data_IF_174928620972
#
_entry.id   IF_174928620972
#
_cell.length_a   1.000
_cell.length_b   1.000
_cell.length_c   1.000
_cell.angle_alpha   90.00
_cell.angle_beta   90.00
_cell.angle_gamma   90.00
#
_symmetry.space_group_name_H-M   'P 1'
#
loop_
_entity.id
_entity.type
_entity.pdbx_description
1 polymer ?
#
# COMPACT_ATOMS: atom_id res chain seq x y z
N UNK A 1 5.60 20.71 13.07
CA UNK A 1 5.98 20.03 14.05
C UNK A 1 5.89 18.67 14.07
N UNK A 2 6.70 17.46 13.74
CA UNK A 2 6.14 15.96 13.86
C UNK A 2 6.06 15.57 15.21
N UNK A 3 4.87 14.91 15.09
CA UNK A 3 4.98 14.12 16.77
C UNK A 3 5.79 13.23 16.59
N UNK A 4 6.66 13.42 18.33
CA UNK A 4 7.25 12.07 18.56
C UNK A 4 6.37 10.83 19.40
N UNK A 5 6.65 9.84 18.29
CA UNK A 5 5.94 8.58 18.66
C UNK A 5 7.11 7.70 19.41
N UNK A 6 8.37 8.04 19.87
CA UNK A 6 9.50 7.26 20.56
C UNK A 6 9.01 6.26 21.83
N UNK A 7 7.67 6.99 22.71
CA UNK A 7 6.92 6.46 23.73
C UNK A 7 6.32 5.56 23.54
N UNK A 8 5.54 5.75 22.65
CA UNK A 8 4.21 4.92 22.33
C UNK A 8 4.73 3.56 21.73
N UNK A 9 4.03 2.45 21.95
CA UNK A 9 3.89 0.74 21.34
C UNK A 9 2.99 0.96 20.26
N UNK A 10 3.55 -0.14 19.66
CA UNK A 10 2.80 -0.20 18.34
C UNK A 10 1.13 -0.56 18.04
N UNK A 11 0.82 -1.37 19.29
CA UNK A 11 -0.19 -1.15 19.40
C UNK A 11 -1.72 0.35 19.84
N UNK A 12 -0.29 0.98 20.60
CA UNK A 12 -1.38 2.12 20.55
C UNK A 12 -1.33 2.68 19.03
N UNK A 13 -0.46 2.81 17.91
CA UNK A 13 -0.39 3.40 16.69
C UNK A 13 -1.37 2.79 16.35
N UNK A 14 -1.63 1.61 16.06
CA UNK A 14 -3.06 1.02 15.22
C UNK A 14 -4.09 1.34 15.78
N UNK A 15 -4.29 1.30 17.38
CA UNK A 15 -5.74 2.28 17.81
C UNK A 15 -5.99 3.07 17.92
N UNK A 16 -4.86 3.99 17.50
CA UNK A 16 -5.15 5.90 17.48
C UNK A 16 -5.87 5.96 15.59
N UNK A 17 -4.72 4.76 14.59
CA UNK A 17 -5.14 4.85 12.86
C UNK A 17 -6.19 4.70 13.04
N UNK A 18 -6.83 3.43 13.57
CA UNK A 18 -8.56 2.80 13.41
C UNK A 18 -9.49 3.99 14.30
N UNK A 19 -9.38 4.74 14.85
CA UNK A 19 -10.23 5.75 15.32
C UNK A 19 -10.19 6.54 14.76
N UNK A 20 -9.03 7.03 14.15
CA UNK A 20 -9.34 8.11 12.39
C UNK A 20 -10.12 7.95 11.64
N UNK A 21 -9.63 6.07 11.12
CA UNK A 21 -10.53 5.97 10.23
C UNK A 21 -11.97 5.72 10.79
N UNK A 22 -12.62 5.27 11.98
CA UNK A 22 -13.85 4.93 12.03
C UNK A 22 -14.74 6.89 11.87
N UNK A 23 -13.67 7.31 12.30
CA UNK A 23 -14.21 8.84 12.25
C UNK A 23 -14.46 9.53 10.88
N UNK A 24 -13.68 8.87 9.91
CA UNK A 24 -13.47 9.43 8.64
C UNK A 24 -12.59 10.62 8.55
N UNK A 25 -11.34 10.47 9.24
CA UNK A 25 -10.60 11.72 9.73
C UNK A 25 -9.40 11.21 9.31
N UNK A 26 -9.51 10.72 7.30
CA UNK A 26 -8.20 10.07 7.03
C UNK A 26 -7.65 11.39 6.45
N UNK A 27 -7.88 12.13 6.43
CA UNK A 27 -6.95 13.45 6.12
C UNK A 27 -6.30 14.24 6.96
N UNK A 28 -6.21 13.76 8.15
CA UNK A 28 -5.88 14.61 9.23
C UNK A 28 -4.38 14.39 9.48
N UNK A 29 -4.03 15.43 9.52
CA UNK A 29 -2.16 15.29 9.88
C UNK A 29 -1.64 14.08 10.56
N UNK A 30 -2.02 14.31 11.71
CA UNK A 30 -1.49 13.16 12.98
C UNK A 30 -1.92 12.18 12.00
N UNK A 31 -3.04 11.74 11.10
CA UNK A 31 -3.44 10.47 10.53
C UNK A 31 -2.05 9.71 9.78
N UNK A 32 -1.87 10.86 9.02
CA UNK A 32 -0.24 10.51 7.97
C UNK A 32 0.96 10.21 8.24
N UNK A 33 0.82 11.28 10.15
CA UNK A 33 2.05 11.10 10.55
C UNK A 33 2.62 9.39 11.34
N UNK A 34 0.76 9.24 12.04
CA UNK A 34 0.80 7.52 12.57
C UNK A 34 1.18 6.27 11.45
N UNK A 35 0.41 6.65 9.94
CA UNK A 35 1.22 5.46 8.62
C UNK A 35 2.24 5.59 8.24
N UNK A 36 3.04 6.71 8.41
CA UNK A 36 4.22 7.16 8.19
C UNK A 36 5.45 6.45 9.71
N UNK A 37 4.94 6.48 10.59
CA UNK A 37 5.57 5.73 12.10
C UNK A 37 5.33 4.65 11.57
N UNK A 38 4.13 4.00 11.60
CA UNK A 38 3.66 2.71 11.47
C UNK A 38 4.42 1.73 10.15
N UNK A 39 4.88 2.27 9.17
CA UNK A 39 5.48 1.81 8.23
C UNK A 39 6.95 1.75 8.68
N UNK A 40 7.50 3.05 8.87
CA UNK A 40 9.22 2.76 9.69
C UNK A 40 9.29 1.75 10.61
N UNK A 41 8.24 1.54 11.51
CA UNK A 41 8.43 0.19 12.47
C UNK A 41 8.38 -0.81 11.79
N UNK A 42 8.10 -1.21 10.57
CA UNK A 42 7.21 -2.38 10.03
C UNK A 42 8.73 -2.63 9.16
N UNK A 43 9.36 -1.60 8.35
CA UNK A 43 10.34 -1.82 7.42
C UNK A 43 11.75 -1.93 8.49
N UNK A 44 11.37 -1.81 9.39
CA UNK A 44 12.83 -2.32 10.57
C UNK A 44 12.78 -3.45 11.13
N UNK A 45 11.64 -4.96 10.85
CA UNK A 45 11.54 -5.61 11.10
C UNK A 45 11.72 -6.51 10.02
N UNK A 46 12.52 -7.87 10.48
CA UNK A 46 12.95 -8.42 9.28
C UNK A 46 12.33 -9.56 8.02
N UNK A 47 12.31 -9.16 7.15
CA UNK A 47 11.31 -9.26 5.92
C UNK A 47 11.28 -8.49 4.69
N UNK A 48 10.15 -8.39 4.41
CA UNK A 48 9.99 -7.32 3.21
C UNK A 48 10.06 -5.89 3.33
N UNK A 49 10.66 -5.12 2.50
CA UNK A 49 10.79 -4.07 3.07
C UNK A 49 10.17 -2.59 2.17
N UNK A 50 9.20 -2.46 2.69
CA UNK A 50 8.46 -1.09 2.36
C UNK A 50 8.76 0.09 1.29
N UNK A 51 10.19 0.52 1.72
CA UNK A 51 10.50 1.82 0.64
C UNK A 51 11.35 1.06 -0.12
N UNK A 52 12.22 -0.25 -0.32
CA UNK A 52 12.34 -0.87 -1.70
C UNK A 52 11.18 -1.38 -2.50
N UNK A 53 10.06 -1.58 -1.82
CA UNK A 53 9.07 -2.10 -2.48
C UNK A 53 8.08 -0.72 -3.17
N UNK A 54 7.81 0.08 -2.47
CA UNK A 54 8.01 1.15 -2.86
C UNK A 54 8.35 1.63 -4.03
N UNK A 55 9.67 1.70 -4.43
CA UNK A 55 10.70 2.33 -5.17
C UNK A 55 10.64 1.22 -6.53
N UNK A 56 10.40 0.12 -6.13
CA UNK A 56 10.12 -0.93 -7.20
C UNK A 56 8.72 -0.11 -7.65
N UNK A 57 7.67 0.10 -7.03
CA UNK A 57 6.48 0.40 -7.43
C UNK A 57 6.36 1.90 -8.53
N UNK A 58 7.24 2.56 -7.82
CA UNK A 58 7.56 3.35 -9.13
C UNK A 58 7.88 3.80 -10.04
N UNK A 59 8.95 3.18 -9.92
CA UNK A 59 9.64 2.79 -11.24
C UNK A 59 8.77 1.76 -12.07
N UNK A 60 7.55 1.11 -11.61
CA UNK A 60 6.68 0.14 -12.72
C UNK A 60 5.86 1.00 -13.04
N UNK A 61 5.26 2.20 -12.11
CA UNK A 61 4.43 3.26 -12.54
C UNK A 61 5.21 4.38 -13.65
N UNK A 62 6.56 4.51 -13.31
CA UNK A 62 7.20 5.22 -14.69
C UNK A 62 7.32 4.54 -15.76
N UNK A 63 7.57 3.22 -15.29
CA UNK A 63 7.78 2.19 -17.03
C UNK A 63 6.35 2.08 -17.59
N UNK A 64 5.19 2.77 -17.42
CA UNK A 64 4.09 1.88 -17.47
C UNK A 64 3.20 0.45 -17.07
N UNK A 65 3.99 0.01 -16.33
CA UNK A 65 3.67 -1.55 -16.55
C UNK A 65 3.19 -1.80 -14.93
N UNK A 66 2.64 -2.94 -14.97
CA UNK A 66 2.50 -3.74 -13.91
C UNK A 66 3.77 -4.97 -13.49
N UNK A 67 3.45 -4.96 -12.54
CA UNK A 67 4.72 -5.91 -11.26
C UNK A 67 3.93 -6.93 -10.32
N UNK A 68 4.71 -8.05 -9.94
CA UNK A 68 4.06 -8.79 -9.23
C UNK A 68 4.13 -8.82 -7.82
N UNK A 69 3.49 -9.67 -6.80
CA UNK A 69 3.91 -9.97 -5.29
C UNK A 69 5.15 -10.26 -5.36
N UNK A 70 5.50 -11.25 -6.23
CA UNK A 70 7.12 -11.61 -6.17
C UNK A 70 8.02 -10.99 -6.82
N UNK A 71 8.01 -9.99 -7.24
CA UNK A 71 8.57 -8.78 -7.59
C UNK A 71 8.58 -8.05 -6.14
N UNK A 72 7.92 -7.62 -5.77
CA UNK A 72 8.04 -7.21 -4.37
C UNK A 72 9.07 -7.94 -3.85
N UNK A 73 9.01 -9.21 -3.42
CA UNK A 73 9.59 -9.84 -2.81
C UNK A 73 10.96 -10.19 -2.66
N UNK A 74 11.52 -9.79 -4.13
CA UNK A 74 12.51 -9.85 -4.81
C UNK A 74 13.53 -8.40 -4.82
N UNK A 75 12.27 -7.14 -5.07
CA UNK A 75 13.16 -6.28 -4.63
C UNK A 75 13.44 -5.91 -2.80
N UNK A 76 12.76 -6.81 -2.36
CA UNK A 76 13.15 -6.82 -1.01
C UNK A 76 14.36 -7.67 -0.30
N UNK A 77 14.53 -8.71 -1.58
CA UNK A 77 15.44 -9.50 -1.31
C UNK A 77 15.25 -11.10 -0.16
N UNK A 78 14.37 -10.99 -0.61
CA UNK A 78 13.43 -12.12 0.15
C UNK A 78 12.71 -13.43 -0.86
N UNK A 79 13.52 -14.35 -0.60
CA UNK A 79 12.48 -15.54 -1.21
C UNK A 79 10.83 -15.56 -1.16
N UNK A 80 10.41 -15.89 -2.46
CA UNK A 80 8.89 -15.70 -2.03
C UNK A 80 8.10 -16.80 -1.25
N UNK A 81 8.73 -17.90 -1.19
CA UNK A 81 8.12 -18.54 0.22
C UNK A 81 7.94 -18.33 1.34
N UNK A 82 9.25 -17.67 2.02
CA UNK A 82 9.33 -16.37 3.12
C UNK A 82 8.60 -14.88 3.50
N UNK A 83 8.28 -14.95 1.92
CA UNK A 83 7.24 -13.50 1.59
C UNK A 83 5.63 -13.56 1.43
N UNK A 84 5.29 -14.66 1.19
CA UNK A 84 3.72 -14.87 1.05
C UNK A 84 2.95 -15.07 2.10
N UNK A 85 3.16 -15.21 3.15
CA UNK A 85 2.19 -15.03 4.59
C UNK A 85 2.55 -13.68 4.55
N UNK A 86 3.40 -12.75 4.54
CA UNK A 86 3.81 -11.14 4.88
C UNK A 86 2.58 -10.36 4.08
N UNK A 87 2.61 -11.02 2.91
CA UNK A 87 2.55 -10.02 1.54
C UNK A 87 1.16 -9.59 1.94
N UNK A 88 0.08 -10.52 1.87
CA UNK A 88 -1.44 -9.86 1.88
C UNK A 88 -2.09 -9.93 3.26
N UNK A 89 -3.23 -9.46 2.97
CA UNK A 89 -4.32 -9.70 4.46
C UNK A 89 -4.19 -8.05 4.95
N UNK A 90 -4.76 -7.76 6.13
CA UNK A 90 -5.43 -6.97 6.52
C UNK A 90 -4.08 -6.59 7.52
N UNK A 91 -3.49 -5.76 7.62
CA UNK A 91 -1.82 -5.18 8.17
C UNK A 91 -0.63 -6.00 7.52
N UNK A 92 -0.85 -6.44 6.39
CA UNK A 92 0.05 -7.32 5.60
C UNK A 92 0.45 -5.95 4.69
N UNK A 93 1.90 -6.96 3.91
CA UNK A 93 2.37 -5.69 3.30
C UNK A 93 2.32 -4.81 2.01
N UNK A 94 0.93 -5.31 1.49
CA UNK A 94 0.27 -4.71 0.47
C UNK A 94 -0.49 -3.71 1.07
N UNK A 95 -0.88 -3.52 2.26
CA UNK A 95 -2.19 -3.15 2.77
C UNK A 95 -0.76 -1.53 3.36
N UNK A 96 0.16 -1.47 3.88
CA UNK A 96 1.29 -0.90 4.56
C UNK A 96 1.34 -0.31 3.16
N UNK A 97 1.75 -0.61 2.45
CA UNK A 97 2.26 0.32 0.90
C UNK A 97 0.95 0.88 0.58
N UNK A 98 0.15 0.62 0.53
CA UNK A 98 -1.47 1.44 0.68
C UNK A 98 -1.20 2.31 1.33
N UNK A 99 -1.33 2.71 2.73
CA UNK A 99 -0.98 3.01 3.30
C UNK A 99 0.03 3.96 3.31
N UNK A 100 1.07 4.03 2.80
CA UNK A 100 1.85 4.91 2.71
C UNK A 100 2.20 5.64 1.56
N UNK A 101 1.01 5.00 0.62
CA UNK A 101 0.88 6.01 -0.30
C UNK A 101 0.01 7.07 -0.11
N UNK A 102 -1.05 6.61 0.27
CA UNK A 102 -1.93 7.51 0.74
C UNK A 102 -1.10 8.63 1.87
N UNK A 103 -0.57 8.02 2.47
CA UNK A 103 0.19 9.22 3.69
C UNK A 103 1.41 10.53 3.04
N UNK A 104 2.04 9.29 1.63
CA UNK A 104 2.77 10.62 1.05
C UNK A 104 1.81 11.23 -0.32
N UNK A 105 0.69 11.29 -0.20
CA UNK A 105 -0.07 11.74 -1.41
C UNK A 105 0.43 11.50 -2.71
N UNK A 106 0.51 9.85 -2.87
CA UNK A 106 1.08 9.64 -4.19
C UNK A 106 -0.22 8.36 -4.79
N UNK A 107 -0.20 8.25 -5.74
CA UNK A 107 -1.27 7.58 -6.37
C UNK A 107 -1.07 6.07 -5.32
N UNK A 108 -2.25 5.19 -5.65
CA UNK A 108 -2.19 4.14 -5.06
C UNK A 108 -1.30 3.20 -5.91
N UNK A 109 -0.24 3.33 -5.86
CA UNK A 109 0.60 2.22 -6.54
C UNK A 109 0.60 0.92 -6.16
N UNK A 110 -0.08 0.38 -5.58
CA UNK A 110 -0.53 -0.62 -5.00
C UNK A 110 -1.53 -1.62 -6.05
N UNK A 111 -2.53 -0.32 -6.73
CA UNK A 111 -3.12 -1.03 -8.20
C UNK A 111 -2.43 -1.82 -9.31
N UNK A 112 -1.13 -1.35 -9.25
CA UNK A 112 0.15 -1.94 -10.85
C UNK A 112 0.32 -2.89 -9.96
N UNK A 113 0.17 -3.42 -8.68
CA UNK A 113 0.76 -4.70 -8.28
C UNK A 113 0.04 -5.40 -8.05
N UNK A 114 -0.04 -6.80 -9.27
CA UNK A 114 -1.45 -7.59 -8.94
C UNK A 114 -0.70 -9.47 -8.89
N UNK A 115 -1.57 -10.12 -9.34
CA UNK A 115 -1.24 -11.64 -8.99
C UNK A 115 -0.55 -12.06 -10.38
N UNK A 116 0.11 -13.22 -10.56
CA UNK A 116 1.05 -13.39 -11.51
C UNK A 116 0.00 -13.62 -13.15
N UNK A 117 -1.12 -13.98 -12.40
CA UNK A 117 -2.07 -14.61 -13.42
C UNK A 117 -2.38 -13.16 -14.44
N UNK A 118 -2.65 -12.26 -13.70
CA UNK A 118 -2.58 -10.51 -13.49
C UNK A 118 -2.25 -9.82 -14.36
N UNK A 119 -0.63 -9.95 -14.85
CA UNK A 119 -0.06 -9.74 -15.31
C UNK A 119 0.33 -9.07 -16.52
N UNK A 120 -0.89 -9.97 -17.26
CA UNK A 120 -0.43 -9.64 -18.72
C UNK A 120 -1.75 -8.23 -19.08
N UNK A 121 -3.40 -8.68 -17.98
CA UNK A 121 -4.28 -7.68 -17.97
C UNK A 121 -4.29 -6.85 -17.08
N UNK A 122 -3.20 -6.99 -16.45
CA UNK A 122 -3.08 -5.56 -15.38
C UNK A 122 -4.03 -5.86 -13.86
N UNK A 123 -5.38 -7.06 -13.73
CA UNK A 123 -6.14 -7.30 -13.56
C UNK A 123 -5.74 -7.79 -11.98
N UNK A 124 -6.49 -7.60 -11.08
CA UNK A 124 -6.50 -8.23 -9.29
C UNK A 124 -7.78 -9.17 -9.16
N UNK A 125 -7.16 -10.26 -9.00
CA UNK A 125 -7.85 -11.84 -8.61
C UNK A 125 -9.05 -10.82 -7.92
N UNK A 126 -10.22 -11.61 -7.90
CA UNK A 126 -11.30 -11.00 -6.64
C UNK A 126 -10.89 -11.13 -5.78
N UNK A 127 -9.76 -11.90 -5.09
CA UNK A 127 -9.44 -11.73 -3.21
C UNK A 127 -8.72 -10.34 -2.87
N UNK A 128 -8.14 -10.42 -4.05
CA UNK A 128 -6.70 -9.21 -4.28
C UNK A 128 -7.75 -7.83 -4.38
N UNK A 129 -8.51 -7.90 -5.43
CA UNK A 129 -9.51 -6.80 -5.64
C UNK A 129 -10.19 -6.38 -4.55
N UNK A 130 -10.74 -7.03 -3.94
CA UNK A 130 -11.43 -7.13 -2.42
C UNK A 130 -10.84 -6.35 -1.41
N UNK A 131 -9.47 -6.99 -1.17
CA UNK A 131 -8.68 -6.68 -0.18
C UNK A 131 -8.31 -5.18 -0.72
N UNK A 132 -7.90 -4.88 -1.94
CA UNK A 132 -7.36 -3.84 -2.34
C UNK A 132 -8.38 -2.28 -2.06
N UNK A 133 -10.02 -2.88 -2.53
CA UNK A 133 -11.20 -2.05 -2.44
C UNK A 133 -11.49 -1.78 -1.09
N UNK A 134 -11.25 -2.82 -0.11
CA UNK A 134 -11.67 -2.74 1.91
C UNK A 134 -10.40 -1.70 2.26
N UNK A 135 -9.04 -1.72 2.12
CA UNK A 135 -8.02 -0.97 2.34
C UNK A 135 -7.98 0.25 2.06
N UNK A 136 -8.26 0.86 0.70
CA UNK A 136 -8.31 1.97 -0.07
C UNK A 136 -9.99 2.52 0.64
N UNK A 137 -11.29 1.89 1.12
CA UNK A 137 -12.07 2.45 1.84
C UNK A 137 -11.50 2.97 3.20
N UNK A 138 -11.03 2.24 3.82
CA UNK A 138 -10.09 2.25 5.23
C UNK A 138 -9.41 4.11 5.30
N UNK A 139 -8.72 3.59 3.73
CA UNK A 139 -8.25 5.75 4.22
C UNK A 139 -9.27 6.62 3.57
N UNK A 140 -10.39 6.00 3.63
CA UNK A 140 -11.63 7.32 3.42
C UNK A 140 -11.76 7.30 1.54
N UNK A 141 -11.49 6.65 0.80
CA UNK A 141 -11.83 6.51 -0.52
C UNK A 141 -13.17 6.24 -1.02
N UNK A 142 -14.26 6.88 -1.89
CA UNK A 142 -15.77 5.77 -1.89
C UNK A 142 -16.01 5.89 -2.95
N UNK A 143 -16.35 4.39 -3.63
CA UNK A 143 -16.43 3.97 -4.59
C UNK A 143 -17.54 3.18 -4.88
N UNK A 144 -18.39 2.75 -5.77
CA UNK A 144 -19.25 2.45 -5.69
C UNK A 144 -18.86 0.58 -6.23
N UNK A 145 -18.19 0.58 -7.43
CA UNK A 145 -17.49 -0.72 -8.06
C UNK A 145 -16.16 -0.88 -7.90
N UNK A 146 -15.92 -1.82 -7.77
CA UNK A 146 -14.41 -1.87 -6.78
C UNK A 146 -13.54 -2.13 -8.33
N UNK A 147 -13.67 -2.78 -9.34
CA UNK A 147 -13.26 -3.07 -10.83
C UNK A 147 -12.83 -2.00 -11.55
N UNK A 148 -13.83 -1.25 -11.38
CA UNK A 148 -13.62 0.60 -12.11
C UNK A 148 -13.11 1.36 -10.94
N UNK A 149 -12.77 1.42 -10.08
CA UNK A 149 -12.17 2.14 -8.90
C UNK A 149 -10.41 1.43 -9.02
N UNK A 150 -10.49 0.00 -9.34
CA UNK A 150 -8.72 -0.21 -9.44
C UNK A 150 -8.28 -0.16 -10.71
N UNK A 151 -9.06 0.19 -11.80
CA UNK A 151 -8.50 0.64 -13.09
C UNK A 151 -8.55 2.04 -13.30
N UNK A 152 -9.11 2.68 -12.30
CA UNK A 152 -9.14 4.35 -12.01
C UNK A 152 -7.54 4.73 -11.48
N UNK A 153 -7.32 3.96 -10.40
CA UNK A 153 -6.06 3.65 -9.64
C UNK A 153 -5.01 3.14 -10.59
N UNK A 154 -5.30 2.29 -11.58
CA UNK A 154 -4.10 2.05 -12.35
C UNK A 154 -3.63 2.81 -13.40
N UNK A 155 -4.87 3.42 -13.63
CA UNK A 155 -4.35 4.80 -15.09
C UNK A 155 -3.83 5.92 -14.38
N UNK A 156 -4.44 6.01 -12.63
CA UNK A 156 -3.95 7.58 -12.15
C UNK A 156 -2.47 6.98 -11.85
N UNK A 157 -1.74 6.02 -11.27
CA UNK A 157 -0.40 5.44 -11.34
C UNK A 157 0.54 5.88 -12.29
N UNK A 158 -0.10 5.22 -13.58
CA UNK A 158 0.71 5.52 -15.35
C UNK A 158 0.63 6.70 -15.69
N UNK A 159 -0.48 7.60 -15.26
CA UNK A 159 -0.37 9.11 -15.84
C UNK A 159 0.13 10.01 -14.81
N UNK A 160 0.63 9.44 -13.50
CA UNK A 160 1.92 10.05 -12.25
C UNK A 160 3.04 9.73 -12.31
N UNK A 161 3.00 8.49 -13.55
CA UNK A 161 4.54 8.12 -13.73
C UNK A 161 5.09 8.77 -15.01
N UNK A 162 4.29 9.31 -15.72
CA UNK A 162 4.79 9.92 -17.39
C UNK A 162 5.20 11.09 -16.85
N UNK A 163 4.89 11.93 -15.39
CA UNK A 163 5.18 13.09 -15.44
C UNK A 163 6.42 13.10 -13.74
N UNK A 164 7.10 12.08 -13.93
CA UNK A 164 8.46 11.85 -13.27
C UNK A 164 9.62 11.75 -13.80
#
# INVERSE_FOLDING_TARGET
MMTDFSNKKDAEIDQWIANFEKRGQTDAALYYELLEERGRRSGKRQGLDLEKSLSALKQAAISGICITYGDLAKASGVEWSKARHQMNGKHGHLDRLLEICHARQLPLLTAICVNQSGLQDGELEKNALSGFAEGSRRIGRSFADELAFHHACREECWTWGRTQ
#
